data_IF_522404322476
#
_entry.id   IF_522404322476
#
_cell.length_a   1.000
_cell.length_b   1.000
_cell.length_c   1.000
_cell.angle_alpha   90.00
_cell.angle_beta   90.00
_cell.angle_gamma   90.00
#
_symmetry.space_group_name_H-M   'P 1'
#
loop_
_entity.id
_entity.type
_entity.pdbx_description
1 polymer ?
#
# COMPACT_ATOMS: atom_id res chain seq x y z
N UNK A 1 35.53 -40.52 -18.41
CA UNK A 1 35.07 -38.64 -18.95
C UNK A 1 33.58 -38.60 -18.18
N UNK A 2 33.75 -37.84 -17.26
CA UNK A 2 32.64 -37.57 -15.69
C UNK A 2 31.48 -36.71 -16.86
N UNK A 3 30.21 -37.68 -16.94
CA UNK A 3 29.25 -36.86 -17.37
C UNK A 3 28.18 -36.56 -16.32
N UNK A 4 28.85 -36.85 -14.89
CA UNK A 4 27.52 -36.54 -13.99
C UNK A 4 28.20 -34.81 -13.51
N UNK A 5 28.95 -34.71 -13.74
CA UNK A 5 29.44 -32.63 -13.29
C UNK A 5 28.90 -31.93 -13.54
N UNK A 6 28.15 -31.61 -14.85
CA UNK A 6 27.84 -31.12 -15.91
C UNK A 6 25.79 -30.48 -15.42
N UNK A 7 25.31 -32.12 -14.90
CA UNK A 7 24.24 -32.01 -14.41
C UNK A 7 23.50 -31.23 -13.17
N UNK A 8 24.65 -32.22 -12.19
CA UNK A 8 25.29 -31.14 -11.06
C UNK A 8 24.60 -29.46 -10.85
N UNK A 9 25.74 -29.37 -11.98
CA UNK A 9 26.32 -28.02 -11.89
C UNK A 9 24.77 -27.21 -12.68
N UNK A 10 24.18 -27.80 -13.68
CA UNK A 10 22.87 -27.04 -13.95
C UNK A 10 21.73 -27.02 -13.18
N UNK A 11 21.42 -28.13 -12.64
CA UNK A 11 20.71 -28.20 -11.24
C UNK A 11 21.04 -27.39 -10.56
N UNK A 12 22.10 -27.44 -9.61
CA UNK A 12 22.79 -25.95 -8.98
C UNK A 12 22.11 -24.30 -9.02
N UNK A 13 22.47 -24.63 -10.47
CA UNK A 13 22.43 -22.98 -11.31
C UNK A 13 21.02 -22.65 -11.09
N UNK A 14 19.94 -24.08 -11.60
CA UNK A 14 18.29 -23.73 -11.53
C UNK A 14 17.73 -23.71 -10.06
N UNK A 15 18.47 -24.45 -9.36
CA UNK A 15 18.07 -24.26 -7.96
C UNK A 15 18.44 -22.50 -7.43
N UNK A 16 19.66 -21.85 -8.19
CA UNK A 16 20.01 -20.44 -7.12
C UNK A 16 19.25 -20.27 -7.63
N UNK A 17 18.87 -19.79 -9.15
CA UNK A 17 17.74 -19.06 -9.57
C UNK A 17 16.60 -19.13 -9.16
N UNK A 18 16.12 -20.17 -8.65
CA UNK A 18 14.82 -20.49 -8.32
C UNK A 18 14.45 -19.99 -6.53
N UNK A 19 15.79 -20.20 -6.07
CA UNK A 19 16.13 -19.36 -4.68
C UNK A 19 16.03 -18.45 -4.68
N UNK A 20 16.35 -17.57 -5.68
CA UNK A 20 16.50 -15.78 -5.85
C UNK A 20 15.17 -15.41 -6.10
N UNK A 21 14.65 -15.94 -7.43
CA UNK A 21 13.03 -15.92 -7.84
C UNK A 21 12.16 -15.72 -6.66
N UNK A 22 12.64 -16.45 -5.67
CA UNK A 22 11.54 -17.20 -4.55
C UNK A 22 11.81 -15.42 -3.18
N UNK A 23 13.27 -15.97 -2.97
CA UNK A 23 13.02 -14.41 -1.79
C UNK A 23 12.13 -13.09 -1.79
N UNK A 24 12.77 -13.07 -3.64
CA UNK A 24 11.94 -11.82 -4.42
C UNK A 24 10.87 -11.66 -4.44
N UNK A 25 10.27 -12.24 -4.69
CA UNK A 25 8.48 -12.86 -4.38
C UNK A 25 8.27 -12.80 -2.73
N UNK A 26 9.08 -13.17 -2.53
CA UNK A 26 8.60 -13.04 -0.86
C UNK A 26 9.04 -12.04 0.16
N UNK A 27 9.95 -11.11 -0.49
CA UNK A 27 9.99 -9.47 -0.13
C UNK A 27 8.92 -8.95 -0.57
N UNK A 28 8.53 -8.56 -1.84
CA UNK A 28 7.11 -8.29 -3.00
C UNK A 28 6.21 -8.26 -2.15
N UNK A 29 6.20 -9.78 -1.91
CA UNK A 29 4.70 -10.16 -0.85
C UNK A 29 5.01 -9.30 0.70
N UNK A 30 5.85 -9.27 1.15
CA UNK A 30 6.17 -8.88 2.33
C UNK A 30 5.20 -7.11 2.07
N UNK A 31 6.42 -6.55 1.49
CA UNK A 31 5.77 -4.77 0.87
C UNK A 31 4.57 -4.77 0.28
N UNK A 32 3.80 -5.67 -0.08
CA UNK A 32 2.36 -4.87 -0.45
C UNK A 32 1.82 -5.33 0.81
N UNK A 33 1.84 -6.42 1.53
CA UNK A 33 1.33 -6.39 3.26
C UNK A 33 1.36 -5.40 3.91
N UNK A 34 3.15 -4.83 3.88
CA UNK A 34 2.75 -3.62 4.48
C UNK A 34 2.00 -2.23 3.72
N UNK A 35 2.27 -2.80 2.82
CA UNK A 35 1.47 -1.31 1.82
C UNK A 35 -0.33 -1.20 2.40
N UNK A 36 -0.75 -2.47 2.16
CA UNK A 36 -2.40 -2.63 2.24
C UNK A 36 -2.86 -2.99 4.29
N UNK A 37 -1.89 -3.05 4.67
CA UNK A 37 -1.83 -2.50 6.47
C UNK A 37 -2.08 -0.55 6.13
N UNK A 38 -0.94 -0.27 5.92
CA UNK A 38 -0.64 1.82 5.83
C UNK A 38 -1.65 2.34 5.30
N UNK A 39 -2.46 1.58 4.00
CA UNK A 39 -3.67 2.40 3.16
C UNK A 39 -4.81 1.80 4.75
N UNK A 40 -4.64 0.78 5.04
CA UNK A 40 -6.05 0.73 6.14
C UNK A 40 -5.89 1.73 7.25
N UNK A 41 -4.61 1.60 7.87
CA UNK A 41 -4.04 2.91 9.14
C UNK A 41 -4.40 4.03 8.67
N UNK A 42 -4.58 4.44 7.76
CA UNK A 42 -4.83 5.80 6.99
C UNK A 42 -6.31 5.99 6.70
N UNK A 43 -7.14 5.35 6.35
CA UNK A 43 -7.98 4.72 6.23
C UNK A 43 -8.82 5.14 8.19
N UNK A 44 -8.33 4.62 8.47
CA UNK A 44 -8.66 4.57 9.90
C UNK A 44 -8.80 5.67 10.79
N UNK A 45 -7.49 6.36 10.89
CA UNK A 45 -7.25 7.55 11.20
C UNK A 45 -8.48 8.70 10.41
N UNK A 46 -8.44 8.53 8.97
CA UNK A 46 -9.49 9.81 8.54
C UNK A 46 -11.08 9.55 8.84
N UNK A 47 -11.09 7.94 9.15
CA UNK A 47 -12.71 8.23 9.88
C UNK A 47 -12.25 8.89 11.16
N UNK A 48 -11.34 8.21 12.29
CA UNK A 48 -11.38 8.98 13.27
C UNK A 48 -11.60 10.43 13.38
N UNK A 49 -10.59 10.98 12.49
CA UNK A 49 -10.76 12.42 12.17
C UNK A 49 -12.03 13.08 12.02
N UNK A 50 -12.31 12.12 10.90
CA UNK A 50 -13.93 12.64 9.77
C UNK A 50 -14.83 12.77 11.30
N UNK A 51 -15.61 11.27 11.76
CA UNK A 51 -16.70 11.66 12.82
C UNK A 51 -16.37 12.44 13.63
N UNK A 52 -15.42 13.01 13.73
CA UNK A 52 -15.30 14.52 14.81
C UNK A 52 -15.15 15.78 14.10
N UNK A 53 -15.63 15.56 13.10
CA UNK A 53 -15.89 16.87 12.69
C UNK A 53 -17.53 17.41 13.15
N UNK A 54 -17.44 19.38 13.09
CA UNK A 54 -18.56 19.54 13.62
C UNK A 54 -19.49 19.83 12.58
N UNK A 55 -18.51 19.89 10.98
CA UNK A 55 -18.87 20.08 9.76
C UNK A 55 -19.97 19.06 8.86
N UNK A 56 -21.08 18.74 8.43
CA UNK A 56 -21.77 17.82 8.14
C UNK A 56 -21.28 17.61 6.50
N UNK A 57 -21.03 18.74 5.99
CA UNK A 57 -21.00 18.63 4.56
C UNK A 57 -19.13 18.33 4.28
N UNK A 58 -18.41 18.29 4.97
CA UNK A 58 -17.08 17.52 5.40
C UNK A 58 -16.99 16.07 5.54
N UNK A 59 -17.87 15.78 6.27
CA UNK A 59 -18.30 14.53 6.48
C UNK A 59 -18.65 13.38 5.17
N UNK A 60 -19.23 14.04 4.25
CA UNK A 60 -19.65 13.87 2.87
C UNK A 60 -18.39 12.99 2.89
N UNK A 61 -17.48 14.31 2.41
CA UNK A 61 -16.31 14.31 1.62
C UNK A 61 -15.41 13.45 2.25
N UNK A 62 -15.48 13.01 3.63
CA UNK A 62 -14.50 11.79 3.95
C UNK A 62 -15.00 10.80 3.93
N UNK A 63 -16.15 10.54 4.07
CA UNK A 63 -17.00 9.30 3.90
C UNK A 63 -16.22 8.50 2.42
N UNK A 64 -16.47 9.57 1.21
CA UNK A 64 -16.10 9.84 -0.43
C UNK A 64 -14.32 8.77 -0.21
N UNK A 65 -13.81 9.71 0.58
CA UNK A 65 -12.73 8.85 0.43
C UNK A 65 -12.05 8.01 1.12
N UNK A 66 -13.14 7.84 2.44
CA UNK A 66 -12.37 6.27 2.75
C UNK A 66 -13.33 5.40 1.62
N UNK A 67 -14.10 5.48 1.21
CA UNK A 67 -14.70 3.98 0.33
C UNK A 67 -13.80 4.42 -0.68
N UNK A 68 -12.88 5.61 -1.49
CA UNK A 68 -11.97 4.69 -2.15
C UNK A 68 -10.49 4.35 -2.09
N UNK A 69 -10.24 5.01 -0.61
CA UNK A 69 -8.93 3.64 0.12
C UNK A 69 -9.55 2.43 0.20
N UNK A 70 -10.95 1.99 0.73
CA UNK A 70 -11.39 1.27 0.58
C UNK A 70 -10.62 0.08 -0.63
N UNK A 71 -11.31 0.88 -2.09
CA UNK A 71 -10.93 0.33 -3.30
C UNK A 71 -9.32 -0.07 -3.31
N UNK A 72 -8.66 1.03 -3.13
CA UNK A 72 -6.89 1.25 -2.99
C UNK A 72 -6.68 -0.29 -1.98
N UNK A 73 -7.29 -0.55 -0.87
CA UNK A 73 -6.58 -1.57 0.32
C UNK A 73 -7.10 -3.33 -0.81
N UNK A 74 -8.43 -3.08 -1.60
CA UNK A 74 -8.78 -4.07 -2.02
C UNK A 74 -7.85 -4.12 -3.39
N UNK A 75 -7.36 -3.22 -4.10
CA UNK A 75 -6.01 -3.31 -5.24
C UNK A 75 -4.98 -3.88 -4.82
N UNK A 76 -4.74 -3.27 -3.77
CA UNK A 76 -3.56 -4.16 -2.85
C UNK A 76 -3.37 -5.53 -2.78
N UNK A 77 -4.92 -5.81 -1.97
CA UNK A 77 -5.09 -6.85 -1.67
C UNK A 77 -5.40 -8.61 -3.17
N UNK A 78 -5.73 -8.11 -4.14
CA UNK A 78 -5.76 -8.87 -5.07
C UNK A 78 -3.90 -8.90 -5.23
N UNK A 79 -2.90 -8.02 -5.72
CA UNK A 79 -1.65 -8.16 -5.72
C UNK A 79 -1.21 -9.09 -4.63
N UNK A 80 -1.95 -8.91 -3.43
CA UNK A 80 -1.09 -10.10 -2.30
C UNK A 80 -1.25 -11.41 -3.25
N UNK A 81 -2.86 -11.89 -3.44
CA UNK A 81 -3.56 -12.99 -3.46
C UNK A 81 -2.87 -13.48 -5.07
N UNK A 82 -2.31 -12.68 -6.42
CA UNK A 82 -1.66 -12.89 -7.47
C UNK A 82 -0.17 -13.21 -7.03
N UNK A 83 0.65 -13.01 -5.69
CA UNK A 83 2.00 -13.61 -5.50
C UNK A 83 1.45 -14.67 -4.82
N UNK A 84 0.14 -15.63 -4.05
CA UNK A 84 0.28 -16.62 -3.40
C UNK A 84 0.25 -15.91 -1.57
N UNK A 85 0.26 -14.60 -1.60
CA UNK A 85 -0.02 -14.72 -0.04
C UNK A 85 -1.62 -14.84 -0.14
N UNK A 86 -1.60 -14.43 1.38
CA UNK A 86 -3.14 -14.15 1.94
C UNK A 86 -3.41 -12.98 3.13
N UNK A 87 -4.39 -12.29 2.79
CA UNK A 87 -5.44 -11.01 3.41
C UNK A 87 -4.98 -11.58 5.12
N UNK A 88 -5.20 -12.54 5.73
CA UNK A 88 -5.66 -12.61 6.97
C UNK A 88 -4.02 -12.56 7.55
N UNK A 89 -2.86 -12.93 6.85
CA UNK A 89 -1.50 -13.03 7.31
C UNK A 89 -0.85 -11.67 7.58
N UNK A 90 -1.38 -10.82 7.23
CA UNK A 90 -1.37 -9.00 7.88
C UNK A 90 -2.02 -9.00 8.99
N UNK A 91 -0.40 -9.03 10.01
CA UNK A 91 -0.87 -8.29 11.56
C UNK A 91 -1.66 -7.43 11.52
N UNK A 92 -3.12 -7.57 12.51
CA UNK A 92 -3.34 -6.32 12.81
C UNK A 92 -2.53 -5.65 13.71
N UNK A 93 -2.85 -3.75 13.34
CA UNK A 93 -1.80 -2.93 13.85
C UNK A 93 -2.91 -2.85 15.38
N UNK A 94 -1.99 -3.01 16.61
CA UNK A 94 -2.85 -2.66 17.50
C UNK A 94 -2.69 -1.11 17.95
N UNK A 95 -2.81 -0.35 17.14
CA UNK A 95 -2.97 0.90 17.00
C UNK A 95 -4.67 1.65 17.34
N UNK A 96 -4.74 2.30 18.63
CA UNK A 96 -5.75 3.27 18.65
C UNK A 96 -5.93 4.13 17.87
N UNK A 97 -6.61 4.37 16.61
CA UNK A 97 -6.90 5.67 15.88
C UNK A 97 -7.16 6.52 16.77
N UNK A 98 -7.15 7.65 17.36
CA UNK A 98 -8.11 8.49 18.23
C UNK A 98 -7.97 9.92 17.59
N UNK A 99 -8.89 10.49 17.24
CA UNK A 99 -8.93 11.92 17.01
C UNK A 99 -8.04 13.12 17.67
N UNK A 100 -7.03 13.76 17.24
CA UNK A 100 -6.75 14.81 17.72
C UNK A 100 -7.05 15.93 16.97
N UNK A 101 -7.99 16.06 16.40
CA UNK A 101 -8.62 17.18 15.65
C UNK A 101 -8.28 17.96 14.61
N UNK A 102 -7.05 17.04 13.85
CA UNK A 102 -6.31 17.95 12.33
C UNK A 102 -5.58 16.46 12.22
N UNK A 103 -5.79 16.98 10.54
CA UNK A 103 -6.17 15.90 9.69
C UNK A 103 -4.09 15.62 9.41
N UNK A 104 -3.61 16.50 9.91
CA UNK A 104 -1.88 16.94 9.48
C UNK A 104 -1.13 15.34 9.83
N UNK A 105 -1.36 14.37 11.01
CA UNK A 105 -1.36 13.12 10.76
C UNK A 105 -1.80 12.05 9.71
N UNK A 106 -2.90 12.26 9.06
CA UNK A 106 -3.57 11.38 7.83
C UNK A 106 -2.34 12.06 6.16
N UNK A 107 -2.26 12.84 6.23
CA UNK A 107 -1.57 13.65 5.38
C UNK A 107 -0.36 13.27 5.55
N UNK A 108 0.54 13.28 6.40
CA UNK A 108 1.94 12.86 6.28
C UNK A 108 1.89 10.90 6.51
N UNK A 109 0.71 10.29 6.92
CA UNK A 109 1.03 9.22 6.43
C UNK A 109 0.58 8.92 5.16
N UNK A 110 -0.47 9.66 4.19
CA UNK A 110 -0.65 9.42 2.70
C UNK A 110 0.99 9.68 2.15
N UNK A 111 1.48 10.67 2.46
CA UNK A 111 2.50 11.48 1.48
C UNK A 111 3.71 9.95 2.06
N UNK A 112 3.87 9.37 3.14
CA UNK A 112 4.85 8.20 3.23
C UNK A 112 4.15 7.49 2.03
N UNK A 113 2.77 7.01 2.31
CA UNK A 113 2.20 5.64 1.04
C UNK A 113 2.78 5.93 -0.12
N UNK A 114 2.53 7.12 -0.62
CA UNK A 114 3.02 7.40 -1.51
C UNK A 114 4.69 7.25 -2.21
N UNK A 115 5.56 7.25 -1.36
CA UNK A 115 7.08 7.07 -1.77
C UNK A 115 6.99 5.55 -1.57
N UNK A 116 6.45 5.05 -0.82
CA UNK A 116 6.26 3.78 -0.56
C UNK A 116 6.08 3.20 -2.03
N UNK A 117 4.90 3.18 -1.94
CA UNK A 117 4.28 2.85 -3.50
C UNK A 117 5.46 3.00 -4.65
N UNK A 118 5.94 4.09 -4.63
CA UNK A 118 6.73 4.44 -6.01
C UNK A 118 8.13 3.31 -5.97
N UNK A 119 8.40 3.17 -4.68
CA UNK A 119 9.73 2.23 -4.11
C UNK A 119 9.45 1.13 -4.06
N UNK A 120 7.81 0.34 -4.27
CA UNK A 120 7.72 -1.11 -4.52
C UNK A 120 7.76 -1.02 -5.67
N UNK A 121 6.77 -0.40 -6.77
CA UNK A 121 6.64 -0.23 -7.90
C UNK A 121 8.36 -0.85 -8.79
N UNK A 122 8.95 -0.13 -8.29
CA UNK A 122 10.43 0.26 -8.77
C UNK A 122 11.21 -1.12 -8.83
N UNK A 123 10.70 -1.46 -7.51
CA UNK A 123 11.67 -3.14 -6.82
C UNK A 123 10.57 -4.05 -7.79
N UNK A 124 9.30 -4.00 -8.01
CA UNK A 124 8.65 -4.92 -9.00
C UNK A 124 8.78 -4.87 -10.31
N UNK A 125 9.58 -3.56 -10.73
CA UNK A 125 9.93 -3.75 -12.37
C UNK A 125 11.32 -4.12 -12.00
N UNK A 126 12.02 -3.86 -11.78
CA UNK A 126 13.49 -4.31 -11.22
C UNK A 126 13.15 -5.71 -11.11
N UNK A 127 12.62 -6.41 -10.74
CA UNK A 127 12.62 -7.73 -11.28
C UNK A 127 11.46 -8.48 -11.71
N UNK A 128 11.14 -8.05 -13.33
CA UNK A 128 10.04 -8.21 -13.98
C UNK A 128 8.63 -8.60 -13.74
N UNK A 129 8.30 -7.89 -12.57
CA UNK A 129 6.75 -8.27 -12.03
C UNK A 129 6.21 -6.90 -12.86
N UNK A 130 6.13 -6.62 -14.22
CA UNK A 130 6.08 -5.82 -14.30
C UNK A 130 4.02 -5.13 -14.46
N UNK A 131 3.20 -6.18 -13.83
CA UNK A 131 1.42 -5.86 -13.81
C UNK A 131 1.51 -5.30 -12.47
N UNK A 132 2.51 -5.87 -11.71
CA UNK A 132 2.55 -5.40 -10.23
C UNK A 132 2.72 -3.90 -10.28
N UNK A 133 3.71 -3.67 -10.70
CA UNK A 133 4.44 -2.45 -11.00
C UNK A 133 3.92 -1.04 -11.56
N UNK A 134 2.71 -1.46 -12.61
CA UNK A 134 1.79 -0.75 -13.27
C UNK A 134 0.80 -0.52 -12.43
N UNK A 135 -0.09 -1.91 -11.60
CA UNK A 135 -0.97 -1.67 -10.59
C UNK A 135 -0.85 -0.36 -9.32
N UNK A 136 0.71 -0.78 -8.71
CA UNK A 136 1.24 0.09 -7.93
C UNK A 136 1.29 1.38 -8.44
N UNK A 137 1.67 1.73 -9.43
CA UNK A 137 1.89 3.16 -10.18
C UNK A 137 0.66 3.51 -10.58
N UNK A 138 -0.62 3.00 -10.71
CA UNK A 138 -1.89 3.26 -10.72
C UNK A 138 -2.38 3.64 -9.49
N UNK A 139 -2.44 2.88 -8.46
CA UNK A 139 -2.96 3.67 -7.06
C UNK A 139 -2.04 4.41 -6.41
N UNK A 140 -0.90 4.37 -6.37
CA UNK A 140 -0.42 6.00 -6.23
C UNK A 140 -0.33 7.08 -7.09
N UNK A 141 -1.03 7.06 -8.20
CA UNK A 141 -1.47 7.75 -9.40
C UNK A 141 -3.15 8.63 -8.69
N UNK A 142 -4.07 7.51 -8.26
CA UNK A 142 -5.30 7.82 -7.80
C UNK A 142 -5.49 8.56 -6.29
N UNK A 143 -3.96 7.65 -5.43
CA UNK A 143 -4.15 8.31 -4.30
C UNK A 143 -3.35 10.25 -4.23
N UNK A 144 -2.72 10.23 -5.40
CA UNK A 144 -2.33 11.64 -5.25
C UNK A 144 -3.85 12.83 -5.57
N UNK A 145 -4.63 12.03 -6.27
CA UNK A 145 -5.88 13.01 -6.40
C UNK A 145 -6.90 13.03 -4.93
N UNK A 146 -6.56 11.70 -4.09
CA UNK A 146 -7.12 11.85 -3.07
C UNK A 146 -6.13 12.85 -1.73
N UNK A 147 -4.83 13.28 -1.83
CA UNK A 147 -4.37 14.31 -0.87
C UNK A 147 -4.21 15.40 -1.52
N UNK A 148 -4.61 15.92 -2.80
CA UNK A 148 -5.33 17.13 -3.23
C UNK A 148 -6.58 17.60 -2.65
N UNK A 149 -7.56 16.29 -2.98
CA UNK A 149 -8.86 16.52 -1.78
C UNK A 149 -8.53 16.58 -0.19
N UNK A 150 -7.96 15.89 0.45
CA UNK A 150 -7.42 16.01 1.36
C UNK A 150 -7.30 17.14 1.93
N UNK A 151 -6.00 17.91 0.71
CA UNK A 151 -5.76 19.60 1.17
C UNK A 151 -6.39 20.45 1.50
N UNK A 152 -7.57 20.35 0.48
CA UNK A 152 -8.75 21.38 0.54
C UNK A 152 -9.62 21.07 1.66
N UNK A 153 -10.01 19.60 1.68
CA UNK A 153 -10.68 19.88 3.12
C UNK A 153 -9.73 20.52 4.37
N UNK A 154 -8.13 19.98 4.85
CA UNK A 154 -7.33 20.74 5.76
C UNK A 154 -8.09 22.24 5.72
N UNK A 155 -7.69 22.77 4.74
CA UNK A 155 -7.63 24.34 3.82
C UNK A 155 -9.11 24.79 4.73
N UNK A 156 -10.30 24.28 4.22
CA UNK A 156 -11.33 24.73 4.75
C UNK A 156 -11.72 24.22 6.26
N UNK A 157 -10.90 23.57 6.86
CA UNK A 157 -11.43 23.30 7.89
C UNK A 157 -10.34 24.82 8.89
N UNK A 158 -9.40 24.74 8.36
CA UNK A 158 -8.58 26.09 9.07
C UNK A 158 -9.24 27.26 8.96
N UNK A 159 -10.25 27.50 7.66
CA UNK A 159 -10.33 28.92 7.15
C UNK A 159 -11.98 29.03 8.28
N UNK A 160 -12.57 27.96 8.89
CA UNK A 160 -14.19 27.89 9.31
C UNK A 160 -13.45 28.20 10.87
N UNK A 161 -12.02 28.17 11.26
CA UNK A 161 -11.80 28.48 12.90
C UNK A 161 -11.38 29.61 12.66
#
# INVERSE_FOLDING_TARGET
>A
MNKTGWIDQVISEQMEKGRGSQKIQTKLLDDLKLDHRKINDSRNLLFSEGENLAYPQLKSEINQMMEEKAKHAEMVAELISRLGGKIGEIPAHPAKFMAKGNFKEVFSLETELNELLTEHANFAEDYGFFEISDSLRSIRNQKAQLNEQLERIIMRINSEI
#
